data_IF_750441616469
#
_entry.id   IF_750441616469
#
_cell.length_a   1.000
_cell.length_b   1.000
_cell.length_c   1.000
_cell.angle_alpha   90.00
_cell.angle_beta   90.00
_cell.angle_gamma   90.00
#
_symmetry.space_group_name_H-M   'P 1'
#
loop_
_entity.id
_entity.type
_entity.pdbx_description
1 polymer ?
#
# COMPACT_ATOMS: atom_id res chain seq x y z
N UNK A 1 -72.01 17.91 -19.35
CA UNK A 1 -70.74 16.88 -18.67
C UNK A 1 -69.30 16.80 -18.83
N UNK A 2 -68.88 17.75 -18.14
CA UNK A 2 -67.56 17.88 -17.84
C UNK A 2 -67.00 16.78 -17.23
N UNK A 3 -65.85 16.23 -17.92
CA UNK A 3 -65.12 15.59 -17.77
C UNK A 3 -63.75 15.92 -17.40
N UNK A 4 -63.13 15.16 -15.96
CA UNK A 4 -61.86 15.87 -15.11
C UNK A 4 -60.97 14.28 -15.26
N UNK A 5 -59.62 14.94 -16.51
CA UNK A 5 -59.04 13.93 -16.21
C UNK A 5 -57.89 14.07 -14.87
N UNK A 6 -57.77 12.84 -14.13
CA UNK A 6 -57.00 13.07 -13.43
C UNK A 6 -55.69 12.48 -13.46
N UNK A 7 -54.95 13.36 -13.61
CA UNK A 7 -53.07 13.04 -13.22
C UNK A 7 -52.35 12.49 -12.57
N UNK A 8 -52.20 11.19 -12.37
CA UNK A 8 -51.62 10.74 -11.26
C UNK A 8 -50.13 11.19 -11.58
N UNK A 9 -49.47 11.88 -10.93
CA UNK A 9 -47.55 12.08 -10.85
C UNK A 9 -47.21 11.21 -9.63
N UNK A 10 -46.42 9.78 -10.45
CA UNK A 10 -45.94 8.83 -9.79
C UNK A 10 -44.28 9.74 -9.27
N UNK A 11 -44.17 10.01 -8.11
CA UNK A 11 -43.01 10.45 -7.52
C UNK A 11 -42.58 9.12 -7.35
N UNK A 12 -40.99 9.15 -8.25
CA UNK A 12 -40.00 7.70 -8.07
C UNK A 12 -39.15 8.44 -6.63
N UNK A 13 -39.33 7.84 -5.67
CA UNK A 13 -38.62 8.09 -4.32
C UNK A 13 -36.93 7.50 -4.75
N UNK A 14 -36.29 7.49 -5.63
CA UNK A 14 -34.70 7.39 -6.07
C UNK A 14 -34.01 7.09 -4.32
N UNK A 15 -33.98 5.74 -3.76
CA UNK A 15 -32.82 6.11 -2.33
C UNK A 15 -31.33 6.82 -2.72
N UNK A 16 -31.00 7.40 -2.39
CA UNK A 16 -29.60 7.53 -3.06
C UNK A 16 -29.04 7.20 -1.75
N UNK A 17 -28.33 5.87 -2.15
CA UNK A 17 -27.51 5.01 -1.14
C UNK A 17 -25.88 5.91 -1.02
N UNK A 18 -25.94 7.10 0.25
CA UNK A 18 -24.50 7.47 0.61
C UNK A 18 -23.46 6.29 1.08
N UNK A 19 -22.51 5.66 -0.36
CA UNK A 19 -21.49 5.22 0.18
C UNK A 19 -20.64 6.15 1.15
N UNK A 20 -20.42 5.88 2.49
CA UNK A 20 -19.01 6.44 2.97
C UNK A 20 -18.29 5.02 2.57
N UNK A 21 -17.13 5.95 1.78
CA UNK A 21 -15.87 5.26 1.61
C UNK A 21 -15.45 4.74 3.02
N UNK A 22 -14.97 3.50 2.83
CA UNK A 22 -14.71 2.75 4.26
C UNK A 22 -13.11 3.61 4.64
N UNK A 23 -13.09 4.06 6.02
CA UNK A 23 -11.80 4.42 5.94
C UNK A 23 -10.78 3.37 6.51
N UNK A 24 -9.45 3.74 6.06
CA UNK A 24 -8.27 2.50 6.43
C UNK A 24 -8.26 2.28 7.93
N UNK A 25 -8.14 0.86 8.11
CA UNK A 25 -8.28 0.27 9.27
C UNK A 25 -6.94 -0.77 9.42
N UNK A 26 -5.94 -0.72 10.08
CA UNK A 26 -5.00 -1.67 9.94
C UNK A 26 -5.18 -2.83 10.47
N UNK A 27 -6.30 -2.63 11.61
CA UNK A 27 -6.50 -4.06 12.09
C UNK A 27 -7.54 -5.00 11.28
N UNK A 28 -8.18 -4.45 10.36
CA UNK A 28 -8.67 -5.54 9.41
C UNK A 28 -7.32 -6.62 8.77
N UNK A 29 -6.28 -6.15 8.50
CA UNK A 29 -5.52 -7.06 7.87
C UNK A 29 -4.75 -8.15 8.93
N UNK A 30 -5.27 -8.47 10.12
CA UNK A 30 -4.85 -8.95 11.15
C UNK A 30 -3.22 -9.66 11.25
N UNK A 31 -2.50 -8.90 10.85
CA UNK A 31 -0.63 -8.85 11.04
C UNK A 31 -0.41 -9.45 12.66
N UNK A 32 0.15 -10.19 12.08
CA UNK A 32 0.96 -11.06 13.52
C UNK A 32 2.52 -10.87 13.16
N UNK A 33 2.81 -10.08 14.06
CA UNK A 33 4.35 -9.39 14.02
C UNK A 33 4.87 -10.65 14.40
N UNK A 34 6.11 -10.79 14.14
CA UNK A 34 7.30 -11.63 14.33
C UNK A 34 8.97 -10.78 14.55
N UNK A 35 10.20 -11.22 15.14
CA UNK A 35 11.16 -10.65 14.95
C UNK A 35 12.31 -11.24 14.27
N UNK A 36 13.01 -10.05 12.90
CA UNK A 36 13.60 -10.79 12.29
C UNK A 36 15.00 -11.95 12.76
N UNK A 37 15.43 -12.94 11.87
CA UNK A 37 16.70 -13.53 12.73
C UNK A 37 17.90 -12.60 12.10
N UNK A 38 18.02 -11.55 11.90
CA UNK A 38 18.99 -10.76 11.42
C UNK A 38 19.22 -9.30 12.14
N UNK A 39 19.97 -8.76 13.00
CA UNK A 39 20.01 -7.20 13.06
C UNK A 39 20.29 -6.32 11.69
N UNK A 40 20.99 -6.81 10.38
CA UNK A 40 20.99 -6.14 9.04
C UNK A 40 19.67 -5.44 8.70
N UNK A 41 19.56 -4.25 7.93
CA UNK A 41 18.10 -3.80 7.56
C UNK A 41 18.34 -3.86 6.37
N UNK A 42 17.29 -4.38 5.57
CA UNK A 42 16.88 -4.67 3.99
C UNK A 42 17.37 -3.64 3.31
N UNK A 43 17.19 -2.21 3.05
CA UNK A 43 17.23 -1.24 2.51
C UNK A 43 18.68 -0.48 2.36
N UNK A 44 19.16 -0.42 3.67
CA UNK A 44 20.44 0.37 3.67
C UNK A 44 21.66 -0.65 3.87
N UNK A 45 21.51 -1.68 4.24
CA UNK A 45 22.48 -2.82 4.26
C UNK A 45 23.32 -2.37 5.28
N UNK A 46 22.73 -2.14 6.35
CA UNK A 46 23.78 -1.71 7.93
C UNK A 46 23.09 -2.27 8.89
N UNK A 47 23.52 -2.55 9.99
CA UNK A 47 23.39 -2.83 11.04
C UNK A 47 22.64 -1.76 12.13
N UNK A 48 21.25 -2.33 12.36
CA UNK A 48 20.16 -1.52 13.16
C UNK A 48 20.15 -1.41 14.21
N UNK A 49 20.18 -0.35 15.49
CA UNK A 49 20.05 -0.40 16.95
C UNK A 49 18.58 -1.38 17.01
N UNK A 50 17.42 -0.73 16.13
CA UNK A 50 16.60 -1.48 16.16
C UNK A 50 15.77 -2.30 14.81
N UNK A 51 15.58 -3.17 15.09
CA UNK A 51 14.81 -3.81 13.87
C UNK A 51 13.68 -4.54 13.91
N UNK A 52 12.56 -4.12 12.98
CA UNK A 52 10.93 -4.71 12.66
C UNK A 52 11.26 -5.26 11.44
N UNK A 53 9.59 -6.03 11.41
CA UNK A 53 9.27 -6.47 10.06
C UNK A 53 8.76 -5.62 9.34
N UNK A 54 9.25 -4.95 8.24
CA UNK A 54 8.56 -3.93 7.26
C UNK A 54 7.94 -5.17 6.30
N UNK A 55 6.41 -4.11 6.05
CA UNK A 55 5.95 -4.46 4.30
C UNK A 55 6.13 -4.13 2.94
N UNK A 56 6.96 -4.67 2.16
CA UNK A 56 6.93 -3.46 0.57
C UNK A 56 6.32 -3.61 0.22
N UNK A 57 4.92 -3.51 0.21
CA UNK A 57 3.57 -2.93 -0.27
C UNK A 57 3.22 -2.82 1.17
N UNK A 58 3.05 -1.71 1.77
CA UNK A 58 2.58 -1.33 3.29
C UNK A 58 0.90 -1.89 3.05
N UNK A 59 0.16 -2.09 4.27
CA UNK A 59 -1.17 -2.06 4.35
C UNK A 59 -1.70 -1.06 4.05
N UNK A 60 -1.60 -0.05 4.19
CA UNK A 60 -2.31 0.95 3.43
C UNK A 60 -2.16 1.16 2.14
N UNK A 61 -0.82 0.99 1.82
CA UNK A 61 -0.83 1.45 -0.01
C UNK A 61 -1.72 0.25 -0.78
N UNK A 62 -1.50 -1.03 -0.22
CA UNK A 62 -2.46 -2.31 -0.59
C UNK A 62 -3.88 -1.36 -0.40
N UNK A 63 -4.64 -1.11 0.42
CA UNK A 63 -5.69 -0.72 0.72
C UNK A 63 -6.47 0.82 0.22
N UNK A 64 -5.20 1.25 -0.52
CA UNK A 64 -5.58 2.47 -1.39
C UNK A 64 -5.11 2.37 -3.00
N UNK A 65 -4.81 0.63 -3.13
CA UNK A 65 -4.68 -0.37 -4.50
C UNK A 65 -5.66 -1.02 -4.85
N UNK A 66 -6.14 -0.91 -4.17
CA UNK A 66 -7.47 -2.02 -4.03
C UNK A 66 -7.95 -2.96 -3.00
N UNK A 67 -7.31 -2.98 -2.08
CA UNK A 67 -7.40 -4.55 -1.04
C UNK A 67 -8.55 -3.53 0.10
N UNK A 68 -9.37 -2.42 -0.30
CA UNK A 68 -10.17 -1.95 0.61
C UNK A 68 -11.26 -2.69 -0.26
N UNK A 69 -11.35 -3.67 -0.85
CA UNK A 69 -12.81 -4.17 -1.48
C UNK A 69 -12.53 -5.71 -1.08
N UNK A 70 -11.05 -5.97 -0.48
CA UNK A 70 -10.99 -7.38 -0.61
C UNK A 70 -11.51 -8.49 1.11
N UNK A 71 -12.19 -9.31 1.19
CA UNK A 71 -12.52 -9.91 2.32
C UNK A 71 -11.60 -10.39 3.46
N UNK A 72 -12.14 -10.37 4.56
CA UNK A 72 -11.09 -10.27 5.49
C UNK A 72 -9.86 -11.53 5.62
N UNK A 73 -10.41 -12.63 4.93
CA UNK A 73 -9.52 -13.54 4.73
C UNK A 73 -8.08 -13.31 3.78
N UNK A 74 -8.48 -12.49 2.50
CA UNK A 74 -7.41 -12.07 1.74
C UNK A 74 -6.35 -10.95 1.94
N UNK A 75 -7.60 -10.09 3.12
CA UNK A 75 -6.44 -9.03 4.00
C UNK A 75 -5.49 -9.60 4.72
N UNK A 76 -5.84 -10.78 5.74
CA UNK A 76 -5.11 -11.21 6.28
C UNK A 76 -3.91 -12.12 5.71
N UNK A 77 -3.83 -12.95 4.51
CA UNK A 77 -3.18 -13.54 3.89
C UNK A 77 -2.26 -12.36 3.12
N UNK A 78 -2.36 -11.20 2.35
CA UNK A 78 -1.95 -10.24 2.61
C UNK A 78 -0.57 -9.97 3.15
N UNK A 79 -1.37 -9.39 4.57
CA UNK A 79 -0.31 -8.94 5.96
C UNK A 79 0.65 -9.59 6.15
N UNK A 80 0.28 -11.59 6.00
CA UNK A 80 1.37 -12.48 6.29
C UNK A 80 2.05 -13.05 5.88
N UNK A 81 1.96 -12.65 4.49
CA UNK A 81 2.73 -12.89 3.00
C UNK A 81 4.46 -12.91 3.39
N UNK A 82 4.93 -13.73 3.74
CA UNK A 82 6.40 -13.36 3.80
C UNK A 82 7.16 -13.00 2.63
N UNK A 83 6.96 -13.10 0.99
CA UNK A 83 7.20 -12.58 0.12
C UNK A 83 6.99 -11.20 0.32
N UNK A 84 6.05 -10.70 1.31
CA UNK A 84 5.76 -8.78 1.21
C UNK A 84 6.70 -8.33 2.40
N UNK A 85 8.13 -8.82 2.75
CA UNK A 85 8.37 -8.81 4.21
C UNK A 85 9.50 -8.76 4.21
N UNK A 86 10.23 -7.97 4.82
CA UNK A 86 11.45 -7.76 4.63
C UNK A 86 12.23 -6.92 6.21
N UNK A 87 13.38 -7.55 7.04
CA UNK A 87 14.22 -7.00 7.87
C UNK A 87 14.20 -5.79 7.41
N UNK A 88 14.07 -4.52 8.39
CA UNK A 88 13.88 -3.07 8.35
C UNK A 88 14.56 -1.96 9.51
N UNK A 89 15.33 -1.69 9.51
CA UNK A 89 15.86 -0.40 10.81
C UNK A 89 14.32 0.46 11.08
N UNK A 90 14.26 0.39 12.16
CA UNK A 90 13.05 0.56 12.98
C UNK A 90 12.46 2.11 12.38
N UNK A 91 13.90 3.18 12.60
CA UNK A 91 14.07 4.86 11.54
C UNK A 91 13.82 4.53 10.12
N UNK A 92 14.40 3.64 9.07
CA UNK A 92 13.97 3.37 7.66
C UNK A 92 12.32 3.20 7.84
N UNK A 93 11.88 2.51 8.41
CA UNK A 93 10.54 1.59 8.29
C UNK A 93 9.54 2.96 8.76
N UNK A 94 10.12 3.41 9.53
CA UNK A 94 9.16 5.07 10.02
C UNK A 94 8.86 5.75 9.14
N UNK A 95 10.16 6.46 8.20
CA UNK A 95 10.38 7.70 7.41
C UNK A 95 9.94 6.35 5.90
N UNK A 96 9.70 5.65 5.63
CA UNK A 96 9.08 4.81 4.48
C UNK A 96 7.62 4.97 4.64
N UNK A 97 7.11 4.58 5.85
CA UNK A 97 5.48 4.91 6.06
C UNK A 97 4.72 3.94 5.25
N UNK A 98 3.99 4.60 4.62
CA UNK A 98 2.70 3.63 3.35
C UNK A 98 3.43 4.52 2.43
N UNK A 99 4.78 4.90 2.04
CA UNK A 99 4.99 5.55 0.56
C UNK A 99 5.61 3.99 -0.03
N UNK A 100 5.65 4.39 -1.78
CA UNK A 100 5.56 3.87 -2.37
C UNK A 100 7.38 4.22 -2.88
N UNK A 101 7.84 3.31 -3.99
CA UNK A 101 9.09 3.65 -5.12
C UNK A 101 9.44 5.19 -4.67
N UNK A 102 8.30 5.98 -5.28
CA UNK A 102 8.97 7.15 -5.70
C UNK A 102 8.65 8.21 -4.78
N UNK A 103 8.08 7.89 -3.96
CA UNK A 103 7.61 9.21 -2.80
C UNK A 103 8.73 8.81 -1.22
N UNK A 104 9.38 7.18 -1.67
CA UNK A 104 10.31 7.00 -0.49
C UNK A 104 11.39 6.96 -1.21
N UNK A 105 11.88 7.50 -2.09
CA UNK A 105 13.14 8.48 -2.97
C UNK A 105 12.99 9.73 -2.95
N UNK A 106 11.99 10.27 -3.07
CA UNK A 106 11.91 11.50 -3.17
C UNK A 106 12.18 12.38 -1.93
N UNK A 107 11.66 11.45 -0.47
CA UNK A 107 12.13 11.91 0.83
C UNK A 107 13.80 11.75 1.17
N UNK A 108 13.65 10.96 0.71
CA UNK A 108 15.52 11.08 0.68
C UNK A 108 16.51 12.00 0.17
N UNK A 109 15.86 12.58 -1.55
CA UNK A 109 16.14 13.62 -1.95
C UNK A 109 16.23 15.06 -1.29
N UNK A 110 14.99 15.01 -0.91
CA UNK A 110 14.90 16.49 -0.21
C UNK A 110 15.45 17.17 1.37
N UNK A 111 16.42 16.02 1.43
CA UNK A 111 17.30 16.55 2.97
C UNK A 111 16.28 16.19 3.84
N UNK A 112 14.88 15.76 4.27
CA UNK A 112 14.54 15.72 5.23
C UNK A 112 14.52 14.45 5.78
N UNK A 113 15.75 14.38 6.46
CA UNK A 113 16.60 13.63 7.38
C UNK A 113 16.63 12.26 7.22
N UNK A 114 16.97 11.43 6.02
CA UNK A 114 16.90 10.35 5.61
C UNK A 114 18.59 10.78 5.74
N UNK A 115 19.66 10.10 6.82
CA UNK A 115 21.38 10.09 7.32
C UNK A 115 21.68 8.91 6.88
N UNK A 116 21.01 8.12 5.57
CA UNK A 116 20.88 6.92 5.32
C UNK A 116 20.78 6.47 3.33
N UNK A 117 21.64 5.99 3.17
CA UNK A 117 21.46 5.57 1.56
C UNK A 117 20.51 4.40 1.64
N UNK A 118 19.70 4.41 0.00
CA UNK A 118 18.69 3.22 0.17
C UNK A 118 19.87 2.28 -1.00
N UNK A 119 20.66 1.76 -0.38
CA UNK A 119 21.60 0.50 -1.34
C UNK A 119 20.84 -0.36 -2.22
N UNK A 120 20.01 -0.65 -1.70
CA UNK A 120 19.11 -2.32 -2.40
C UNK A 120 17.66 -1.54 -3.01
N UNK A 121 17.85 -0.37 -3.74
CA UNK A 121 16.89 0.43 -3.84
C UNK A 121 15.46 -0.93 -5.42
N UNK A 122 16.82 -0.69 -6.68
CA UNK A 122 16.03 -2.05 -7.54
C UNK A 122 15.72 -2.79 -6.73
N UNK A 123 16.32 -4.04 -5.79
CA UNK A 123 15.68 -5.04 -5.21
C UNK A 123 14.60 -4.52 -4.41
N UNK A 124 14.42 -3.44 -4.06
CA UNK A 124 12.93 -3.28 -3.50
C UNK A 124 12.00 -3.11 -4.15
N UNK A 125 11.99 -2.03 -5.51
CA UNK A 125 10.83 -1.56 -6.50
C UNK A 125 10.64 -3.26 -7.05
N UNK A 126 11.94 -4.24 -7.27
CA UNK A 126 11.47 -5.77 -7.87
C UNK A 126 10.53 -6.44 -7.05
N UNK A 127 10.84 -6.37 -5.78
CA UNK A 127 9.89 -6.76 -4.71
C UNK A 127 8.30 -6.33 -4.80
N UNK A 128 8.39 -4.75 -5.06
CA UNK A 128 7.30 -4.36 -4.58
C UNK A 128 6.17 -4.50 -5.61
N UNK A 129 6.85 -4.40 -7.24
CA UNK A 129 6.48 -4.72 -8.38
C UNK A 129 5.64 -6.21 -7.57
N UNK A 130 6.34 -7.49 -7.44
CA UNK A 130 6.40 -8.68 -7.63
C UNK A 130 5.04 -8.95 -6.57
N UNK A 131 4.72 -8.18 -5.24
CA UNK A 131 3.70 -8.50 -4.56
C UNK A 131 2.55 -7.54 -4.86
N UNK A 132 2.43 -6.45 -6.10
CA UNK A 132 1.63 -5.73 -6.54
C UNK A 132 1.17 -6.39 -8.10
N UNK A 133 1.64 -7.11 -8.18
CA UNK A 133 1.42 -8.20 -9.32
C UNK A 133 0.60 -9.15 -9.27
N UNK A 134 0.99 -9.98 -7.92
CA UNK A 134 0.88 -11.15 -6.99
C UNK A 134 -0.44 -10.62 -6.60
N UNK A 135 -1.11 -10.36 -6.19
CA UNK A 135 -2.15 -9.54 -5.48
C UNK A 135 -3.72 -8.88 -6.74
N UNK A 136 -2.91 -8.63 -7.53
CA UNK A 136 -3.49 -7.81 -8.27
C UNK A 136 -3.99 -6.27 -7.89
N UNK A 137 -3.20 -5.45 -7.47
CA UNK A 137 -3.05 -4.53 -6.61
C UNK A 137 -2.63 -3.43 -7.75
N UNK A 138 -3.62 -2.16 -7.51
CA UNK A 138 -2.81 -0.52 -9.29
C UNK A 138 -1.30 -0.67 -8.69
N UNK A 139 -1.01 0.55 -9.77
CA UNK A 139 0.09 0.74 -9.53
C UNK A 139 -0.24 2.43 -9.59
N UNK A 140 -1.42 2.81 -9.30
CA UNK A 140 -2.03 4.07 -9.60
C UNK A 140 -1.59 4.87 -8.33
N UNK A 141 -1.17 6.46 -8.51
CA UNK A 141 0.02 7.13 -8.07
C UNK A 141 1.19 6.88 -7.92
N UNK A 142 1.84 5.69 -8.77
CA UNK A 142 2.93 5.71 -8.59
C UNK A 142 4.00 5.99 -9.82
N UNK A 143 4.94 6.78 -10.21
CA UNK A 143 5.68 7.21 -11.16
C UNK A 143 6.43 6.11 -11.77
N UNK A 144 6.18 5.79 -12.72
CA UNK A 144 6.94 4.74 -13.81
C UNK A 144 8.45 4.72 -13.59
N UNK A 145 8.92 5.89 -13.72
CA UNK A 145 10.65 6.03 -13.48
C UNK A 145 10.89 5.13 -12.76
N UNK A 146 10.79 4.83 -11.21
CA UNK A 146 11.80 4.46 -10.46
C UNK A 146 11.38 2.77 -10.82
N UNK A 147 10.75 2.24 -11.16
CA UNK A 147 10.72 0.93 -12.14
C UNK A 147 11.31 1.11 -13.54
N UNK A 148 11.16 2.00 -14.65
CA UNK A 148 11.92 1.82 -15.48
C UNK A 148 13.61 1.88 -15.42
N UNK A 149 14.04 2.47 -14.18
CA UNK A 149 15.23 2.64 -13.87
C UNK A 149 15.73 1.07 -13.38
N UNK A 150 15.29 0.46 -12.86
CA UNK A 150 15.17 -0.75 -12.55
C UNK A 150 15.08 -1.80 -13.52
N UNK A 151 14.77 -1.87 -14.61
CA UNK A 151 14.58 -2.06 -15.77
C UNK A 151 13.04 -3.11 -15.91
N UNK A 152 12.09 -2.55 -15.37
CA UNK A 152 10.53 -3.24 -14.86
C UNK A 152 9.72 -2.00 -15.81
N UNK A 153 8.75 -2.54 -16.43
CA UNK A 153 7.79 -2.17 -17.52
C UNK A 153 6.61 -1.86 -16.28
N UNK A 154 5.84 -1.40 -16.45
CA UNK A 154 5.16 -1.38 -15.47
C UNK A 154 3.36 -0.84 -16.62
N UNK A 155 2.53 -2.34 -16.69
CA UNK A 155 1.82 -2.19 -17.22
C UNK A 155 0.24 -1.78 -17.08
#
# INVERSE_FOLDING_TARGET
MKIFFIVIMSVLSGTVSLSFADSYDRSEFNYRSYKPNTSIGFYTNQPCDFINIDHIVSLKDAYDSGASSWGASKKKAFANDRSNHVPSCGRVNSSKGSEGPSDFLRRSRDGRGLEYDIVRFCEYVQKYYAVKVKYGLSFKGNETRPFERCGITVV
#
